data_IF_956182726628
#
_entry.id   IF_956182726628
#
_cell.length_a   1.000
_cell.length_b   1.000
_cell.length_c   1.000
_cell.angle_alpha   90.00
_cell.angle_beta   90.00
_cell.angle_gamma   90.00
#
_symmetry.space_group_name_H-M   'P 1'
#
loop_
_entity.id
_entity.type
_entity.pdbx_description
1 polymer ?
#
# COMPACT_ATOMS: atom_id res chain seq x y z
N UNK A 1 11.33 1.49 13.49
CA UNK A 1 11.51 1.85 12.50
C UNK A 1 12.79 1.98 11.58
N UNK A 2 13.53 1.20 10.86
CA UNK A 2 14.79 1.38 10.25
C UNK A 2 14.89 2.20 9.18
N UNK A 3 15.95 3.03 8.93
CA UNK A 3 16.00 4.61 7.40
C UNK A 3 17.38 4.31 7.30
N UNK A 4 17.14 3.91 6.09
CA UNK A 4 18.31 3.83 5.46
C UNK A 4 18.68 5.27 4.80
N UNK A 5 19.33 6.35 5.51
CA UNK A 5 19.77 7.60 5.03
C UNK A 5 21.34 7.67 4.04
N UNK A 6 20.90 7.77 2.44
CA UNK A 6 22.00 7.82 1.83
C UNK A 6 22.26 8.98 1.25
N UNK A 7 23.51 9.43 1.51
CA UNK A 7 24.04 10.46 1.24
C UNK A 7 24.86 10.75 -0.32
N UNK A 8 24.66 11.20 -1.18
CA UNK A 8 24.85 10.99 -2.39
C UNK A 8 26.88 12.14 -2.73
N UNK A 9 27.27 11.56 -3.07
CA UNK A 9 28.68 11.98 -3.66
C UNK A 9 28.75 13.96 -4.39
N UNK A 10 27.54 14.06 -4.86
CA UNK A 10 27.04 15.51 -5.38
C UNK A 10 27.08 16.28 -4.16
N UNK A 11 26.50 15.62 -2.96
CA UNK A 11 26.73 17.03 -1.76
C UNK A 11 28.18 17.02 -1.02
N UNK A 12 27.98 18.32 -0.79
CA UNK A 12 29.82 18.91 -0.57
C UNK A 12 29.73 18.45 1.21
N UNK A 13 31.25 18.44 1.34
CA UNK A 13 31.56 17.33 2.89
C UNK A 13 31.05 18.41 3.47
N UNK A 14 30.81 19.60 4.01
CA UNK A 14 30.17 20.53 4.88
C UNK A 14 28.91 20.04 4.50
N UNK A 15 28.00 19.84 3.75
CA UNK A 15 26.51 19.20 4.07
C UNK A 15 25.89 18.21 4.54
N UNK A 16 27.45 17.35 4.06
CA UNK A 16 27.60 15.89 4.40
C UNK A 16 27.96 15.83 5.95
N UNK A 17 28.29 16.13 6.39
CA UNK A 17 29.02 16.74 7.96
C UNK A 17 27.29 17.45 8.51
N UNK A 18 26.94 18.25 8.11
CA UNK A 18 25.65 18.74 8.86
C UNK A 18 24.59 17.62 8.60
N UNK A 19 24.53 16.82 7.86
CA UNK A 19 22.99 15.79 7.40
C UNK A 19 23.63 14.52 8.66
N UNK A 20 24.90 14.04 8.61
CA UNK A 20 25.52 13.25 9.72
C UNK A 20 24.93 14.18 11.34
N UNK A 21 25.34 14.83 11.43
CA UNK A 21 25.10 15.90 12.54
C UNK A 21 23.40 15.49 12.96
N UNK A 22 22.86 16.08 12.23
CA UNK A 22 21.14 16.23 12.34
C UNK A 22 20.49 14.90 12.55
N UNK A 23 20.78 13.93 11.92
CA UNK A 23 20.96 12.25 11.69
C UNK A 23 21.45 12.02 13.09
N UNK A 24 22.07 11.90 13.81
CA UNK A 24 22.71 11.65 14.76
C UNK A 24 21.50 12.40 15.95
N UNK A 25 21.11 12.85 15.94
CA UNK A 25 20.09 13.26 17.06
C UNK A 25 18.67 12.57 16.39
N UNK A 26 18.75 12.08 15.76
CA UNK A 26 17.21 11.38 15.18
C UNK A 26 17.30 9.50 15.48
N UNK A 27 18.98 9.00 15.93
CA UNK A 27 19.00 7.84 16.46
C UNK A 27 18.43 7.22 17.53
N UNK A 28 17.35 7.80 18.57
CA UNK A 28 17.25 7.60 19.38
C UNK A 28 15.33 6.71 18.85
N UNK A 29 14.84 7.23 17.45
CA UNK A 29 13.74 6.98 17.38
C UNK A 29 13.55 7.76 15.97
N UNK A 30 13.68 7.33 14.96
CA UNK A 30 13.83 6.09 14.13
C UNK A 30 15.30 5.73 14.68
N UNK A 31 15.69 4.32 14.25
CA UNK A 31 17.10 3.42 14.14
C UNK A 31 17.41 4.10 12.11
N UNK A 32 18.42 4.86 12.74
CA UNK A 32 18.84 5.56 11.48
C UNK A 32 20.05 4.99 10.75
N UNK A 33 20.53 4.24 9.78
CA UNK A 33 21.87 4.06 8.89
C UNK A 33 22.19 5.12 8.17
N UNK A 34 23.00 5.46 8.38
CA UNK A 34 24.03 6.17 7.32
C UNK A 34 24.62 6.12 6.65
N UNK A 35 24.95 5.99 5.07
CA UNK A 35 25.72 5.89 4.21
C UNK A 35 26.26 6.55 3.21
N UNK A 36 26.90 6.27 2.56
CA UNK A 36 27.65 6.87 1.33
C UNK A 36 28.17 6.12 -0.08
N UNK A 37 27.62 4.83 0.20
CA UNK A 37 27.94 3.41 -0.60
C UNK A 37 26.34 3.16 -0.77
N UNK A 38 26.17 2.34 -1.45
CA UNK A 38 24.97 1.48 -1.80
C UNK A 38 25.46 0.38 -1.56
N UNK A 39 24.09 0.33 -0.09
CA UNK A 39 24.70 -0.99 0.18
C UNK A 39 24.32 -2.36 -0.64
N UNK A 40 24.74 -4.00 0.54
CA UNK A 40 24.66 -4.94 -1.13
C UNK A 40 23.40 -5.74 0.15
N UNK A 41 23.49 -5.50 0.76
CA UNK A 41 22.04 -6.23 1.78
C UNK A 41 20.87 -5.01 1.48
N UNK A 42 19.59 -5.71 1.65
CA UNK A 42 18.68 -5.46 1.32
C UNK A 42 17.28 -5.16 2.31
N UNK A 43 17.33 -6.23 3.55
CA UNK A 43 15.84 -6.60 4.06
C UNK A 43 15.32 -5.68 5.46
N UNK A 44 16.32 -5.57 6.22
CA UNK A 44 15.81 -4.54 7.32
C UNK A 44 15.71 -2.91 7.99
N UNK A 45 15.30 -2.31 6.41
CA UNK A 45 14.85 -1.13 6.29
C UNK A 45 13.42 -0.86 5.95
N UNK A 46 12.50 -0.24 6.55
CA UNK A 46 11.30 0.50 6.42
C UNK A 46 11.54 1.33 5.34
N UNK A 47 11.97 2.57 5.28
CA UNK A 47 12.00 3.29 4.50
C UNK A 47 13.66 3.92 3.95
N UNK A 48 13.66 4.37 2.73
CA UNK A 48 14.48 5.06 2.51
C UNK A 48 14.81 6.55 2.38
N UNK A 49 16.04 6.79 2.58
CA UNK A 49 16.16 8.32 2.37
C UNK A 49 16.98 8.58 1.46
N UNK A 50 16.87 9.26 0.02
CA UNK A 50 18.29 9.67 -1.00
C UNK A 50 18.38 11.03 -0.78
N UNK A 51 19.54 11.04 -0.36
CA UNK A 51 20.04 12.45 -0.62
C UNK A 51 20.73 13.10 -1.89
N UNK A 52 20.49 13.89 -2.83
CA UNK A 52 20.96 14.17 -4.00
C UNK A 52 20.32 13.43 -4.95
N UNK A 53 20.64 12.97 -6.44
CA UNK A 53 19.53 12.97 -7.86
C UNK A 53 20.71 12.24 -8.86
N UNK A 54 21.40 13.21 -9.32
CA UNK A 54 22.35 13.43 -9.57
C UNK A 54 23.68 12.24 -9.92
N UNK A 55 23.40 10.65 -9.03
CA UNK A 55 24.23 10.01 -8.81
C UNK A 55 23.95 8.83 -9.16
N UNK A 56 24.85 8.04 -9.54
CA UNK A 56 24.54 6.47 -10.25
C UNK A 56 23.78 5.59 -8.82
N UNK A 57 24.48 5.86 -7.55
CA UNK A 57 24.47 4.91 -6.79
C UNK A 57 22.96 5.10 -5.81
N UNK A 58 22.09 6.90 -6.21
CA UNK A 58 21.39 7.07 -5.63
C UNK A 58 19.93 6.11 -6.47
N UNK A 59 20.33 6.26 -8.24
CA UNK A 59 19.40 5.55 -8.76
C UNK A 59 19.79 4.31 -8.36
N UNK A 60 20.84 3.63 -8.02
CA UNK A 60 20.69 2.06 -7.76
C UNK A 60 19.35 1.81 -6.51
N UNK A 61 19.63 2.89 -5.54
CA UNK A 61 18.80 2.40 -4.35
C UNK A 61 17.03 2.60 -4.85
N UNK A 62 17.01 3.76 -5.82
CA UNK A 62 15.87 3.87 -6.02
C UNK A 62 15.13 2.67 -6.48
N UNK A 63 16.05 2.13 -7.31
CA UNK A 63 15.91 1.06 -8.05
C UNK A 63 15.64 -0.69 -7.20
N UNK A 64 16.29 0.06 -5.99
CA UNK A 64 16.23 -1.33 -5.08
C UNK A 64 15.11 -1.15 -4.09
N UNK A 65 14.95 -0.07 -3.67
CA UNK A 65 13.68 0.40 -3.22
C UNK A 65 12.36 -0.21 -3.99
N UNK A 66 12.60 0.16 -5.05
CA UNK A 66 11.03 0.14 -6.07
C UNK A 66 11.35 -1.63 -6.21
N UNK A 67 12.12 -2.62 -6.21
CA UNK A 67 11.90 -4.15 -6.18
C UNK A 67 11.92 -4.83 -4.95
N UNK A 68 11.84 -3.72 -4.24
CA UNK A 68 11.75 -4.79 -2.34
C UNK A 68 10.62 -3.90 -2.38
N UNK A 69 9.33 -3.19 -2.69
CA UNK A 69 8.25 -2.37 -2.71
C UNK A 69 8.96 -1.62 -1.25
N UNK A 70 9.70 -0.74 -0.66
CA UNK A 70 10.32 -0.06 0.17
C UNK A 70 9.96 1.63 -0.07
N UNK A 71 9.41 2.19 0.44
CA UNK A 71 8.71 3.71 0.05
C UNK A 71 10.38 4.70 0.28
N UNK A 72 10.37 5.43 -0.64
CA UNK A 72 11.55 6.45 -0.88
C UNK A 72 11.04 8.31 -0.51
N UNK A 73 11.63 7.84 0.54
CA UNK A 73 11.88 9.90 0.40
C UNK A 73 13.01 10.81 -0.22
N UNK A 74 13.01 11.08 -1.42
CA UNK A 74 13.86 12.21 -2.11
C UNK A 74 14.32 13.30 -1.85
N UNK A 75 15.19 13.37 -0.87
CA UNK A 75 15.49 15.31 -1.38
C UNK A 75 16.70 15.18 -1.85
N UNK A 76 16.76 16.39 -3.05
CA UNK A 76 17.87 16.49 -4.04
C UNK A 76 18.49 17.71 -3.62
N UNK A 77 18.66 18.49 -2.51
CA UNK A 77 18.84 19.31 -1.72
C UNK A 77 19.50 20.34 -2.65
N UNK A 78 18.90 20.85 -3.49
CA UNK A 78 19.54 21.84 -4.24
C UNK A 78 20.23 21.61 -6.06
N UNK A 79 20.56 20.22 -5.96
CA UNK A 79 20.91 19.30 -6.93
C UNK A 79 19.90 19.84 -8.44
N UNK A 80 18.48 20.15 -7.67
CA UNK A 80 17.54 20.48 -9.52
C UNK A 80 17.78 21.94 -9.55
N UNK A 81 18.33 22.71 -9.47
CA UNK A 81 18.13 23.94 -9.39
C UNK A 81 19.67 24.21 -11.12
N UNK A 82 18.70 25.19 -11.68
CA UNK A 82 19.25 25.17 -13.20
C UNK A 82 20.67 25.39 -13.09
N UNK A 83 21.76 26.38 -11.77
CA UNK A 83 22.46 26.79 -12.15
C UNK A 83 23.54 25.44 -11.66
N UNK A 84 22.69 24.52 -10.96
CA UNK A 84 23.56 23.44 -10.64
C UNK A 84 23.70 22.27 -11.57
N UNK A 85 22.36 22.60 -12.53
CA UNK A 85 22.68 21.30 -13.32
C UNK A 85 23.69 21.84 -14.66
N UNK A 86 23.72 23.52 -14.81
CA UNK A 86 24.31 23.76 -15.98
C UNK A 86 26.01 23.69 -15.67
N UNK A 87 25.92 23.46 -14.22
CA UNK A 87 27.67 23.12 -13.68
C UNK A 87 28.01 21.89 -13.80
N UNK A 88 26.80 20.70 -13.99
CA UNK A 88 27.36 19.41 -14.01
C UNK A 88 28.52 19.26 -15.06
N UNK A 89 28.87 18.52 -15.38
CA UNK A 89 29.97 17.50 -16.16
C UNK A 89 28.69 16.98 -17.48
N UNK A 90 29.08 17.32 -18.49
CA UNK A 90 28.60 17.10 -20.03
C UNK A 90 28.19 15.58 -19.87
N UNK A 91 28.72 14.94 -20.06
CA UNK A 91 28.83 13.38 -19.91
C UNK A 91 27.76 12.83 -18.70
N UNK A 92 28.13 13.45 -17.94
CA UNK A 92 27.36 12.85 -16.77
C UNK A 92 25.75 13.28 -16.53
N UNK A 93 26.00 14.48 -16.85
CA UNK A 93 24.25 15.21 -17.61
C UNK A 93 23.50 14.11 -18.43
N UNK A 94 24.62 13.89 -19.35
CA UNK A 94 24.00 13.03 -20.84
C UNK A 94 23.54 11.51 -20.10
N UNK A 95 24.23 11.41 -19.45
CA UNK A 95 24.07 9.64 -18.83
C UNK A 95 22.73 9.63 -17.81
N UNK A 96 22.98 10.77 -17.05
CA UNK A 96 21.70 10.39 -15.96
C UNK A 96 20.13 11.65 -16.11
N UNK A 97 20.26 12.23 -17.15
CA UNK A 97 19.48 12.82 -17.12
C UNK A 97 18.05 12.21 -17.65
N UNK A 98 17.22 11.29 -18.23
CA UNK A 98 16.68 10.26 -18.31
C UNK A 98 16.15 10.04 -17.37
N UNK A 99 17.50 8.61 -16.44
CA UNK A 99 17.02 8.20 -15.66
C UNK A 99 16.05 8.81 -14.28
N UNK A 100 17.12 10.36 -13.76
CA UNK A 100 16.80 10.98 -12.50
C UNK A 100 14.92 11.79 -12.84
N UNK A 101 15.17 12.27 -14.39
CA UNK A 101 13.76 12.55 -15.03
C UNK A 101 12.52 10.98 -14.32
N UNK A 102 13.43 10.02 -14.99
CA UNK A 102 11.87 8.74 -14.22
C UNK A 102 12.29 8.78 -12.88
N UNK A 103 12.96 8.63 -12.34
CA UNK A 103 13.14 8.70 -10.51
C UNK A 103 12.46 9.62 -10.30
N UNK A 104 12.19 11.28 -10.48
CA UNK A 104 11.19 12.43 -9.72
C UNK A 104 10.18 12.28 -10.42
N UNK A 105 9.65 11.35 -11.64
CA UNK A 105 8.14 11.28 -11.95
C UNK A 105 7.68 10.24 -11.65
N UNK A 106 8.33 9.32 -10.76
CA UNK A 106 7.59 7.47 -9.86
C UNK A 106 7.88 7.98 -8.68
N UNK A 107 8.80 8.53 -7.80
CA UNK A 107 9.28 9.14 -6.63
C UNK A 107 8.04 9.36 -5.65
N UNK A 108 7.75 8.60 -4.33
CA UNK A 108 6.31 8.42 -3.65
C UNK A 108 6.55 9.95 -2.87
N UNK A 109 7.45 10.52 -2.58
CA UNK A 109 7.93 11.65 -1.76
C UNK A 109 8.92 12.36 -2.36
N UNK A 110 9.08 13.68 -1.99
CA UNK A 110 10.26 14.45 -2.27
C UNK A 110 10.14 15.56 -1.14
N UNK A 111 11.30 15.85 -1.11
CA UNK A 111 12.00 16.93 0.36
C UNK A 111 12.47 18.08 -0.33
N UNK A 112 11.87 19.13 -0.30
CA UNK A 112 12.48 20.30 -1.19
C UNK A 112 12.95 21.05 0.97
N UNK A 113 14.36 21.35 0.10
CA UNK A 113 14.49 22.18 1.61
C UNK A 113 14.80 23.90 1.73
N UNK A 114 13.70 24.04 0.56
CA UNK A 114 13.30 25.85 0.74
C UNK A 114 12.07 25.70 -0.10
N UNK A 115 11.77 27.10 -0.04
CA UNK A 115 10.60 27.72 -0.46
C UNK A 115 11.20 27.53 -2.47
N UNK A 116 12.02 28.15 -2.56
CA UNK A 116 12.32 28.15 -4.46
C UNK A 116 12.67 26.82 -4.11
N UNK A 117 13.53 25.48 -4.03
CA UNK A 117 13.82 24.44 -4.02
C UNK A 117 12.18 23.48 -4.39
N UNK A 118 11.35 23.89 -3.77
CA UNK A 118 9.76 23.50 -4.16
C UNK A 118 9.06 23.84 -5.11
N UNK A 119 9.37 25.38 -5.22
CA UNK A 119 8.51 25.93 -6.44
C UNK A 119 9.54 25.43 -7.91
N UNK A 120 10.95 24.42 -7.69
CA UNK A 120 11.47 24.75 -8.81
C UNK A 120 11.14 22.84 -9.03
N UNK A 121 10.48 22.35 -8.08
CA UNK A 121 9.95 20.94 -8.20
C UNK A 121 8.93 20.84 -8.62
N UNK A 122 8.14 21.91 -8.12
CA UNK A 122 6.68 22.20 -8.67
C UNK A 122 6.54 22.45 -10.50
N UNK A 123 7.54 23.22 -10.65
CA UNK A 123 7.97 23.62 -12.08
C UNK A 123 8.37 22.78 -13.02
N UNK A 124 8.82 21.22 -12.29
CA UNK A 124 9.14 20.13 -13.18
C UNK A 124 8.27 19.25 -12.95
N UNK A 125 7.24 19.00 -12.69
CA UNK A 125 6.05 18.09 -13.19
C UNK A 125 6.21 17.02 -12.23
N UNK A 126 6.78 17.36 -10.72
CA UNK A 126 6.85 15.85 -9.89
C UNK A 126 5.90 15.39 -9.36
N UNK A 127 5.21 14.52 -9.85
CA UNK A 127 3.74 13.78 -9.13
C UNK A 127 3.65 13.81 -8.23
N UNK A 128 4.91 13.14 -7.30
CA UNK A 128 5.02 13.49 -5.83
C UNK A 128 4.63 14.05 -5.22
N UNK A 129 4.23 13.54 -3.58
CA UNK A 129 4.31 14.14 -2.56
C UNK A 129 5.25 15.62 -2.57
N UNK A 130 5.15 16.51 -2.55
CA UNK A 130 6.56 17.72 -2.32
C UNK A 130 6.02 18.23 -0.91
N UNK A 131 7.04 17.83 0.23
CA UNK A 131 7.22 18.45 1.85
C UNK A 131 8.55 19.38 1.71
N UNK A 132 8.12 20.55 2.39
CA UNK A 132 8.83 21.56 2.22
C UNK A 132 9.57 21.33 4.17
N UNK A 133 10.70 21.11 4.01
CA UNK A 133 11.62 21.43 5.80
C UNK A 133 12.66 22.33 5.46
N UNK A 134 12.61 23.28 6.43
CA UNK A 134 13.49 24.30 5.52
C UNK A 134 14.63 24.00 6.32
N UNK A 135 15.88 24.14 5.33
CA UNK A 135 16.94 23.92 5.99
C UNK A 135 17.50 24.98 7.30
N UNK A 136 17.54 24.61 8.53
CA UNK A 136 18.46 26.10 9.58
C UNK A 136 19.74 27.00 9.25
N UNK A 137 20.41 26.26 8.16
CA UNK A 137 21.76 26.96 8.28
C UNK A 137 21.20 27.97 7.00
N UNK A 138 20.01 27.61 6.28
CA UNK A 138 20.17 28.73 5.10
C UNK A 138 18.42 29.76 5.61
N UNK A 139 17.94 29.44 5.74
CA UNK A 139 16.46 30.18 6.12
C UNK A 139 16.10 31.16 7.89
N UNK A 140 17.40 30.29 8.54
CA UNK A 140 17.44 30.50 10.26
C UNK A 140 15.80 30.50 10.94
N UNK A 141 14.69 30.22 9.85
CA UNK A 141 13.23 29.96 10.26
C UNK A 141 13.20 28.90 11.38
N UNK A 142 13.77 27.87 11.33
CA UNK A 142 13.68 26.74 12.34
C UNK A 142 14.84 25.98 12.82
N UNK A 143 15.22 25.51 13.98
CA UNK A 143 16.78 24.66 14.44
C UNK A 143 16.51 23.41 14.43
N UNK A 144 17.65 23.33 14.13
CA UNK A 144 18.29 21.96 14.20
C UNK A 144 17.08 20.62 15.04
N UNK A 145 16.82 21.08 16.11
CA UNK A 145 15.82 20.09 16.64
C UNK A 145 14.41 20.14 16.02
N UNK A 146 14.31 21.07 15.51
CA UNK A 146 12.92 21.07 15.13
C UNK A 146 12.73 20.97 13.56
N UNK A 147 14.18 20.96 12.83
CA UNK A 147 14.10 19.99 11.35
C UNK A 147 13.84 18.71 11.79
N UNK A 148 14.85 17.78 12.95
CA UNK A 148 15.19 16.53 13.01
C UNK A 148 13.79 16.10 13.32
N UNK A 149 12.64 16.97 13.77
CA UNK A 149 11.55 16.41 14.30
C UNK A 149 10.08 16.43 13.30
N UNK A 150 10.65 17.46 12.02
CA UNK A 150 9.74 17.43 10.94
C UNK A 150 10.57 16.20 10.13
N UNK A 151 11.13 15.65 10.08
CA UNK A 151 11.80 13.92 9.40
C UNK A 151 11.09 13.26 10.07
N UNK A 152 11.22 13.16 11.18
CA UNK A 152 10.37 12.01 12.34
C UNK A 152 9.04 11.94 11.33
N UNK A 153 8.47 12.79 11.32
CA UNK A 153 7.28 13.03 11.01
C UNK A 153 6.98 12.85 9.81
N UNK A 154 7.83 13.27 9.01
CA UNK A 154 7.95 12.87 7.47
C UNK A 154 7.76 11.32 6.82
N UNK A 155 8.88 10.62 7.95
CA UNK A 155 8.71 8.72 7.54
C UNK A 155 7.35 8.45 8.70
N UNK A 156 7.50 9.18 9.29
CA UNK A 156 6.03 7.84 10.11
C UNK A 156 4.69 8.83 8.40
N UNK A 157 4.90 9.76 8.23
CA UNK A 157 3.36 10.12 7.30
C UNK A 157 3.95 9.57 5.90
N UNK A 158 5.34 9.02 5.54
CA UNK A 158 5.38 8.48 4.54
C UNK A 158 4.98 6.46 4.49
N UNK A 159 5.31 6.08 5.67
CA UNK A 159 5.16 4.91 6.35
C UNK A 159 3.46 4.64 6.23
N UNK A 160 3.09 5.78 7.33
CA UNK A 160 1.76 5.69 7.22
C UNK A 160 0.74 5.86 5.49
N UNK A 161 1.59 6.04 4.83
CA UNK A 161 0.88 6.42 3.27
C UNK A 161 0.85 4.60 3.13
N UNK A 162 2.06 4.25 2.79
CA UNK A 162 2.01 3.20 2.40
C UNK A 162 2.12 2.11 3.16
N UNK A 163 0.76 1.44 4.67
CA UNK A 163 1.34 0.71 5.42
C UNK A 163 1.43 -0.49 4.95
N UNK A 164 0.86 -1.04 4.16
CA UNK A 164 1.05 -2.16 3.64
C UNK A 164 2.59 -2.78 3.27
N UNK A 165 3.53 -2.04 3.11
CA UNK A 165 5.11 -2.15 3.21
C UNK A 165 5.47 -2.67 4.50
N UNK A 166 4.77 -2.50 5.61
CA UNK A 166 5.15 -2.72 7.21
C UNK A 166 4.10 -3.70 7.53
N UNK A 167 3.61 -4.70 6.53
CA UNK A 167 3.02 -5.52 6.85
C UNK A 167 3.74 -7.33 6.84
N UNK A 168 3.92 -7.99 7.68
CA UNK A 168 4.56 -9.56 7.89
C UNK A 168 3.45 -10.28 7.17
N UNK A 169 3.96 -11.25 6.70
CA UNK A 169 3.09 -12.41 6.63
C UNK A 169 2.05 -12.93 7.40
N UNK A 170 2.62 -12.93 8.76
CA UNK A 170 1.69 -12.93 10.10
C UNK A 170 0.22 -12.01 10.24
N UNK A 171 0.94 -10.58 9.79
CA UNK A 171 0.29 -9.97 9.67
C UNK A 171 -1.17 -9.69 8.92
N UNK A 172 -0.77 -10.05 7.64
CA UNK A 172 -1.14 -10.13 6.22
C UNK A 172 -2.55 -11.43 6.47
N UNK A 173 -2.02 -12.49 7.32
CA UNK A 173 -2.77 -14.01 7.61
C UNK A 173 -3.77 -13.27 8.98
N UNK A 174 -3.34 -12.38 9.90
CA UNK A 174 -4.54 -11.69 10.98
C UNK A 174 -5.37 -11.19 10.30
N UNK A 175 -5.30 -10.19 9.05
CA UNK A 175 -6.28 -9.21 8.23
C UNK A 175 -7.35 -10.84 7.52
N UNK A 176 -6.99 -11.43 7.21
CA UNK A 176 -7.38 -12.79 6.54
C UNK A 176 -8.37 -13.37 7.46
N UNK A 177 -8.07 -13.79 8.78
CA UNK A 177 -8.98 -14.30 9.59
C UNK A 177 -10.06 -13.24 9.76
N UNK A 178 -9.45 -12.05 10.76
CA UNK A 178 -10.79 -10.88 10.80
C UNK A 178 -11.52 -10.19 10.09
N UNK A 179 -11.29 -10.44 8.63
CA UNK A 179 -12.08 -9.71 7.57
C UNK A 179 -13.17 -11.26 7.43
N UNK A 180 -12.75 -12.13 6.89
CA UNK A 180 -13.27 -13.76 7.32
C UNK A 180 -14.42 -14.14 8.60
N UNK A 181 -14.13 -13.70 9.77
CA UNK A 181 -14.40 -13.59 10.68
C UNK A 181 -16.11 -12.42 10.82
N UNK A 182 -15.63 -11.14 9.89
CA UNK A 182 -16.89 -10.39 9.66
C UNK A 182 -17.35 -10.62 8.37
N UNK A 183 -17.37 -11.68 8.00
CA UNK A 183 -17.72 -11.95 6.67
C UNK A 183 -18.76 -13.34 6.79
N UNK A 184 -18.02 -14.52 7.54
CA UNK A 184 -18.68 -15.69 8.06
C UNK A 184 -18.09 -16.15 8.77
N UNK A 185 -18.95 -15.71 10.10
CA UNK A 185 -18.50 -15.97 12.00
C UNK A 185 -18.67 -17.71 12.03
N UNK A 186 -19.18 -18.55 11.14
CA UNK A 186 -19.09 -20.23 11.45
C UNK A 186 -17.61 -20.30 11.20
N UNK A 187 -17.59 -20.28 9.50
CA UNK A 187 -16.49 -20.87 8.67
C UNK A 187 -15.03 -19.75 10.05
N UNK A 188 -15.22 -19.34 10.87
CA UNK A 188 -14.05 -17.98 11.68
C UNK A 188 -14.04 -19.01 13.09
N UNK A 189 -15.30 -19.41 13.53
CA UNK A 189 -15.73 -20.21 14.64
C UNK A 189 -14.97 -21.41 14.49
N UNK A 190 -14.72 -21.99 13.20
CA UNK A 190 -14.56 -23.44 13.08
C UNK A 190 -13.01 -23.72 12.90
N UNK A 191 -12.08 -22.27 12.72
CA UNK A 191 -10.63 -22.23 12.49
C UNK A 191 -9.91 -21.86 13.76
N UNK A 192 -8.91 -22.45 13.94
CA UNK A 192 -7.27 -22.59 15.21
C UNK A 192 -6.62 -21.70 14.77
N UNK A 193 -7.14 -20.21 15.15
CA UNK A 193 -6.31 -19.23 15.01
C UNK A 193 -4.67 -18.99 16.15
N UNK A 194 -3.71 -19.28 15.35
CA UNK A 194 -2.46 -19.39 16.32
C UNK A 194 -2.27 -18.28 16.85
N UNK A 195 -2.05 -18.65 18.64
CA UNK A 195 -1.96 -17.82 19.71
C UNK A 195 -1.11 -16.18 18.85
N UNK A 196 0.89 -16.79 18.18
CA UNK A 196 0.83 -15.76 17.59
C UNK A 196 0.11 -14.79 17.34
N UNK A 197 -0.74 -15.42 16.07
CA UNK A 197 -1.25 -13.99 15.23
C UNK A 197 -1.79 -13.33 16.25
N UNK A 198 -2.62 -13.82 17.28
CA UNK A 198 -3.20 -12.70 18.44
C UNK A 198 -2.46 -12.22 19.03
N UNK A 199 -1.40 -12.48 19.54
CA UNK A 199 -0.26 -11.48 20.30
C UNK A 199 0.35 -10.16 19.81
N UNK A 200 0.35 -10.69 18.18
CA UNK A 200 0.57 -9.37 16.94
C UNK A 200 -0.50 -8.24 17.37
N UNK A 201 -1.53 -8.21 18.10
CA UNK A 201 -2.45 -7.45 18.20
C UNK A 201 -1.89 -6.55 19.10
N UNK A 202 -1.51 -6.97 20.13
CA UNK A 202 -0.51 -6.24 21.24
C UNK A 202 0.46 -5.21 20.59
N UNK A 203 0.71 -5.42 19.59
CA UNK A 203 2.11 -4.64 19.43
C UNK A 203 2.02 -3.03 18.63
N UNK A 204 3.05 -2.08 18.77
CA UNK A 204 2.70 -0.94 17.86
C UNK A 204 2.46 -0.80 16.47
N UNK A 205 2.84 -1.76 15.93
CA UNK A 205 2.81 -2.81 14.79
C UNK A 205 0.89 -2.73 13.75
N UNK A 206 0.49 -2.56 14.93
CA UNK A 206 -0.96 -3.00 14.53
C UNK A 206 -1.58 -1.71 14.31
N UNK A 207 -0.79 -1.02 13.87
CA UNK A 207 -1.30 0.53 13.76
C UNK A 207 -1.78 0.61 11.95
N UNK A 208 -0.53 -0.06 11.72
CA UNK A 208 -0.34 -0.49 10.24
C UNK A 208 -1.55 -1.56 9.33
N UNK A 209 -1.61 -2.43 10.65
CA UNK A 209 -3.26 -3.45 9.97
C UNK A 209 -4.04 -2.65 10.13
N UNK A 210 -4.79 -1.77 10.89
CA UNK A 210 -6.19 -0.93 10.71
C UNK A 210 -5.60 0.30 9.44
N UNK A 211 -4.69 0.84 9.38
CA UNK A 211 -4.42 2.05 7.99
C UNK A 211 -4.33 1.07 6.76
N UNK A 212 -3.90 -0.27 6.69
CA UNK A 212 -3.98 -1.30 5.91
C UNK A 212 -5.80 -1.44 5.64
N UNK A 213 -6.16 -2.29 6.39
CA UNK A 213 -7.94 -2.11 6.19
C UNK A 213 -8.42 -0.69 5.68
N UNK A 214 -8.50 0.01 5.93
CA UNK A 214 -9.13 0.89 5.81
C UNK A 214 -8.43 1.59 4.23
N UNK A 215 -7.44 1.44 4.38
CA UNK A 215 -7.03 1.22 2.33
C UNK A 215 -7.58 0.56 1.66
N UNK A 216 -8.09 -0.77 1.79
CA UNK A 216 -7.99 -1.81 1.12
C UNK A 216 -9.80 -1.74 1.26
N UNK A 217 -10.54 -0.69 2.01
CA UNK A 217 -11.53 -1.22 2.37
C UNK A 217 -12.36 -2.60 2.88
N UNK A 218 -11.86 -2.48 3.68
CA UNK A 218 -12.21 -3.70 4.91
C UNK A 218 -12.00 -3.56 5.83
N UNK A 219 -12.11 -2.17 6.64
CA UNK A 219 -11.68 -1.94 8.19
C UNK A 219 -12.91 -2.33 8.93
N UNK A 220 -14.08 -2.18 8.22
CA UNK A 220 -15.62 -2.66 9.12
C UNK A 220 -15.27 -4.12 9.34
N UNK A 221 -15.16 -5.38 8.49
CA UNK A 221 -15.09 -6.49 8.54
C UNK A 221 -14.10 -6.69 9.46
N UNK A 222 -12.81 -6.06 9.79
CA UNK A 222 -11.53 -6.32 10.27
C UNK A 222 -11.95 -5.43 11.66
N UNK A 223 -13.33 -4.88 12.05
CA UNK A 223 -13.35 -3.86 13.35
C UNK A 223 -14.79 -5.17 14.16
N UNK A 224 -15.56 -5.64 13.03
CA UNK A 224 -16.66 -6.91 12.95
C UNK A 224 -15.58 -8.17 13.75
N UNK A 225 -14.61 -8.11 13.04
CA UNK A 225 -13.44 -9.38 13.54
C UNK A 225 -12.88 -9.60 15.09
N UNK A 226 -12.73 -8.24 15.42
CA UNK A 226 -12.26 -8.57 16.78
C UNK A 226 -12.82 -8.27 17.61
N UNK A 227 -14.27 -7.71 17.59
CA UNK A 227 -15.39 -7.79 18.34
C UNK A 227 -15.81 -9.27 18.51
N UNK A 228 -15.36 -10.16 17.40
CA UNK A 228 -15.96 -11.65 17.71
C UNK A 228 -14.64 -12.41 18.39
N UNK A 229 -13.88 -12.05 18.62
CA UNK A 229 -12.27 -12.29 19.21
C UNK A 229 -12.44 -12.49 20.63
N UNK A 230 -12.91 -11.45 21.33
CA UNK A 230 -13.33 -10.95 22.68
C UNK A 230 -11.77 -10.87 23.53
N UNK A 231 -10.90 -10.23 22.89
CA UNK A 231 -9.61 -9.86 23.14
C UNK A 231 -9.41 -8.25 23.58
N UNK A 232 -8.51 -7.88 24.40
CA UNK A 232 -8.34 -6.84 24.70
C UNK A 232 -8.20 -5.80 23.48
N UNK A 233 -8.81 -4.80 22.64
CA UNK A 233 -8.53 -4.47 21.50
C UNK A 233 -7.57 -3.18 21.75
N UNK A 234 -6.35 -3.38 20.51
CA UNK A 234 -5.89 -1.76 20.78
C UNK A 234 -7.00 -0.66 19.89
N UNK A 235 -6.39 0.37 20.21
CA UNK A 235 -7.30 2.00 19.58
C UNK A 235 -7.49 1.45 18.05
N UNK A 236 -9.00 1.69 17.92
CA UNK A 236 -8.83 1.70 16.11
C UNK A 236 -9.30 3.26 15.70
N UNK A 237 -8.42 4.09 16.74
CA UNK A 237 -8.59 5.77 16.15
C UNK A 237 -7.55 6.00 15.45
N UNK A 238 -7.77 6.22 13.93
CA UNK A 238 -6.97 6.43 12.89
C UNK A 238 -6.84 7.97 12.43
N UNK A 239 -7.72 8.68 12.90
CA UNK A 239 -7.34 10.37 13.35
C UNK A 239 -6.29 10.55 13.59
N UNK A 240 -5.47 10.50 14.14
CA UNK A 240 -3.91 10.74 14.67
C UNK A 240 -2.87 10.24 13.92
N UNK A 241 -3.33 9.50 12.78
CA UNK A 241 -1.91 9.29 11.98
C UNK A 241 -2.34 10.41 10.40
N UNK A 242 -1.16 11.06 10.32
CA UNK A 242 -1.04 11.70 9.26
C UNK A 242 -0.87 10.81 7.85
N UNK A 243 -1.27 10.94 6.83
CA UNK A 243 -1.27 10.51 5.74
C UNK A 243 -1.07 11.35 4.27
N UNK A 244 -0.07 11.25 3.10
CA UNK A 244 -0.81 11.92 2.22
C UNK A 244 -1.83 11.27 1.49
N UNK A 245 -3.03 12.82 0.94
CA UNK A 245 -4.06 11.37 0.48
C UNK A 245 -3.81 11.32 -1.18
N UNK A 246 -4.69 9.96 -0.97
CA UNK A 246 -4.63 9.13 -2.27
C UNK A 246 -6.13 8.34 -1.74
N UNK A 247 -7.39 8.35 -2.48
CA UNK A 247 -8.52 8.10 -2.26
C UNK A 247 -9.25 8.85 -1.28
N UNK A 248 -9.95 9.38 -1.17
CA UNK A 248 -10.94 9.59 0.26
C UNK A 248 -11.17 8.21 0.82
N UNK A 249 -10.44 8.04 2.10
CA UNK A 249 -10.91 6.88 2.69
C UNK A 249 -12.44 7.29 3.02
N UNK A 250 -13.11 6.21 2.97
CA UNK A 250 -14.73 6.41 2.73
C UNK A 250 -15.08 7.03 4.22
N UNK A 251 -15.45 7.96 4.38
CA UNK A 251 -16.07 8.61 5.16
C UNK A 251 -17.16 7.67 5.68
N UNK A 252 -17.18 7.46 7.22
CA UNK A 252 -17.89 6.13 8.05
C UNK A 252 -19.47 6.61 7.36
N UNK A 253 -20.06 6.74 6.24
CA UNK A 253 -21.53 7.24 5.70
C UNK A 253 -22.83 6.09 6.84
N UNK A 254 -22.56 6.24 7.97
CA UNK A 254 -23.60 6.10 8.70
C UNK A 254 -24.56 6.86 8.68
N UNK A 255 -25.22 6.94 7.91
CA UNK A 255 -27.19 7.58 7.67
C UNK A 255 -27.38 7.95 6.44
N UNK A 256 -28.11 6.92 5.80
CA UNK A 256 -29.02 6.79 4.95
C UNK A 256 -30.20 5.59 5.16
N UNK A 257 -31.01 5.90 6.37
CA UNK A 257 -32.11 4.63 6.66
C UNK A 257 -33.33 5.39 6.02
N UNK A 258 -33.77 4.39 4.93
CA UNK A 258 -35.27 4.60 4.37
C UNK A 258 -35.83 5.13 3.48
N UNK A 259 -35.78 4.87 2.27
CA UNK A 259 -37.26 5.28 1.60
C UNK A 259 -37.48 3.99 0.39
N UNK A 260 -38.78 3.53 1.14
CA UNK A 260 -39.65 2.72 0.55
C UNK A 260 -40.04 3.18 -0.77
N UNK A 261 -40.28 2.42 -1.40
CA UNK A 261 -42.13 2.92 -3.08
C UNK A 261 -41.49 2.96 -3.90
N UNK A 262 -41.79 2.52 -5.24
CA UNK A 262 -43.01 2.21 -5.25
C UNK A 262 -43.27 1.41 -6.40
N UNK A 263 -43.93 0.16 -6.32
CA UNK A 263 -44.57 -1.15 -7.22
C UNK A 263 -45.13 -0.81 -8.59
N UNK A 264 -44.91 -0.94 -9.81
CA UNK A 264 -45.34 -0.80 -11.42
C UNK A 264 -44.98 -2.41 -11.89
N UNK A 265 -46.21 -2.72 -11.96
CA UNK A 265 -46.47 -3.89 -12.21
C UNK A 265 -45.92 -3.64 -14.33
N UNK A 266 -45.27 -4.25 -14.41
CA UNK A 266 -45.24 -4.99 -15.95
C UNK A 266 -44.95 -6.60 -16.17
N UNK A 267 -46.09 -7.44 -16.52
CA UNK A 267 -46.45 -8.58 -17.26
C UNK A 267 -45.13 -9.67 -17.13
N UNK A 268 -45.73 -10.90 -16.43
CA UNK A 268 -44.72 -12.25 -16.94
C UNK A 268 -44.86 -12.96 -18.17
N UNK A 269 -44.29 -12.89 -18.35
CA UNK A 269 -43.50 -14.34 -19.35
C UNK A 269 -42.98 -14.82 -18.67
N UNK A 270 -43.10 -16.74 -18.76
CA UNK A 270 -42.73 -17.90 -18.37
C UNK A 270 -41.94 -18.11 -18.45
N UNK A 271 -40.20 -18.08 -18.39
CA UNK A 271 -38.86 -18.62 -18.56
C UNK A 271 -38.47 -18.35 -17.39
N UNK A 272 -37.62 -19.39 -17.28
CA UNK A 272 -36.81 -20.04 -15.89
C UNK A 272 -36.20 -19.15 -14.79
N UNK A 273 -36.14 -19.67 -13.99
CA UNK A 273 -35.76 -19.45 -12.20
C UNK A 273 -34.89 -17.91 -12.03
N UNK A 274 -35.53 -16.59 -12.22
CA UNK A 274 -34.43 -15.38 -12.40
C UNK A 274 -33.40 -15.28 -11.81
N UNK A 275 -33.68 -15.30 -10.89
CA UNK A 275 -32.63 -15.07 -9.22
C UNK A 275 -31.18 -15.37 -9.80
N UNK A 276 -31.04 -17.16 -10.22
CA UNK A 276 -29.53 -17.57 -10.32
C UNK A 276 -28.87 -16.86 -11.38
N UNK A 277 -29.37 -16.43 -12.04
CA UNK A 277 -28.56 -16.35 -13.52
C UNK A 277 -28.25 -14.13 -13.19
N UNK A 278 -29.37 -13.80 -12.14
CA UNK A 278 -28.08 -12.54 -11.96
C UNK A 278 -26.84 -12.22 -11.18
N UNK A 279 -27.28 -13.40 -9.74
CA UNK A 279 -25.98 -13.53 -9.03
C UNK A 279 -24.58 -14.22 -9.79
N UNK A 280 -25.08 -15.15 -11.14
CA UNK A 280 -23.71 -15.48 -11.95
C UNK A 280 -22.93 -14.25 -12.50
N UNK A 281 -24.16 -13.22 -12.92
CA UNK A 281 -23.70 -12.03 -13.78
C UNK A 281 -23.13 -11.16 -12.42
N UNK A 282 -23.50 -11.00 -11.64
CA UNK A 282 -22.50 -10.24 -10.47
C UNK A 282 -21.16 -10.62 -10.41
N UNK A 283 -20.81 -12.03 -9.75
CA UNK A 283 -19.44 -12.78 -9.42
C UNK A 283 -19.10 -12.13 -10.77
N UNK A 284 -19.35 -12.56 -11.80
CA UNK A 284 -18.70 -12.48 -13.15
C UNK A 284 -18.01 -10.78 -12.94
N UNK A 285 -18.44 -10.01 -13.00
CA UNK A 285 -18.36 -8.23 -12.68
C UNK A 285 -17.68 -8.36 -11.79
N UNK A 286 -17.76 -8.98 -10.91
CA UNK A 286 -16.34 -8.59 -9.67
C UNK A 286 -15.05 -9.36 -10.02
N UNK A 287 -15.21 -10.37 -10.47
CA UNK A 287 -13.93 -11.45 -11.24
C UNK A 287 -13.45 -10.25 -12.11
N UNK A 288 -14.17 -9.81 -13.27
CA UNK A 288 -13.89 -9.08 -14.50
C UNK A 288 -13.42 -7.43 -13.53
N UNK A 289 -14.21 -6.95 -12.46
CA UNK A 289 -13.99 -5.74 -11.64
C UNK A 289 -12.05 -6.09 -11.17
N UNK A 290 -12.00 -6.76 -10.53
CA UNK A 290 -10.58 -7.63 -9.74
C UNK A 290 -9.39 -7.29 -11.16
N UNK A 291 -10.00 -8.10 -12.47
CA UNK A 291 -8.79 -8.26 -13.62
C UNK A 291 -8.25 -7.14 -14.02
N UNK A 292 -9.12 -5.84 -14.11
CA UNK A 292 -8.93 -4.97 -14.79
C UNK A 292 -8.40 -3.30 -13.40
N UNK A 293 -8.52 -4.05 -12.09
CA UNK A 293 -8.06 -3.05 -11.14
C UNK A 293 -6.66 -3.23 -11.24
N UNK A 294 -6.13 -4.75 -11.47
CA UNK A 294 -4.57 -5.10 -11.19
C UNK A 294 -3.85 -4.71 -11.75
N UNK A 295 -4.30 -4.40 -13.46
CA UNK A 295 -2.75 -3.28 -14.05
C UNK A 295 -2.82 -2.09 -13.54
N UNK A 296 -3.77 -1.36 -13.03
CA UNK A 296 -3.51 -0.28 -12.25
C UNK A 296 -3.13 0.05 -10.97
N UNK A 297 -2.80 -1.17 -10.20
CA UNK A 297 -2.77 -0.70 -9.16
C UNK A 297 -3.89 -0.72 -7.92
N UNK A 298 -5.06 -0.62 -8.63
CA UNK A 298 -6.31 0.32 -7.72
C UNK A 298 -7.19 -1.13 -7.31
N UNK A 299 -6.28 -2.10 -7.31
CA UNK A 299 -7.44 -3.55 -6.88
C UNK A 299 -7.27 -3.52 -5.34
N UNK A 300 -8.72 -3.47 -4.81
CA UNK A 300 -8.95 -3.56 -3.19
C UNK A 300 -9.26 -4.67 -2.93
N UNK A 301 -8.71 -5.21 -1.53
CA UNK A 301 -8.56 -6.45 -0.94
C UNK A 301 -10.29 -6.63 -0.50
N UNK A 302 -11.42 -5.39 -0.41
CA UNK A 302 -12.64 -5.59 -0.84
C UNK A 302 -13.56 -6.41 -1.81
N UNK A 303 -12.51 -6.31 -2.93
CA UNK A 303 -13.27 -7.18 -4.18
C UNK A 303 -13.19 -8.71 -3.71
N UNK A 304 -12.07 -9.04 -3.29
CA UNK A 304 -12.12 -10.21 -2.98
C UNK A 304 -12.88 -10.83 -1.90
N UNK A 305 -13.34 -10.45 -0.64
CA UNK A 305 -13.95 -9.82 0.62
C UNK A 305 -15.25 -10.75 0.03
N UNK A 306 -16.08 -9.53 -1.17
CA UNK A 306 -17.07 -9.87 -2.33
C UNK A 306 -17.16 -10.96 -2.56
N UNK A 307 -16.28 -11.37 -3.31
CA UNK A 307 -16.09 -12.35 -4.31
C UNK A 307 -16.75 -13.40 -2.63
N UNK A 308 -15.77 -13.70 -2.45
CA UNK A 308 -16.10 -15.11 -1.40
C UNK A 308 -17.33 -14.86 -0.31
N UNK A 309 -18.26 -13.79 -0.45
CA UNK A 309 -19.27 -13.78 0.25
C UNK A 309 -19.90 -14.43 -0.99
N UNK A 310 -20.08 -14.35 -2.09
CA UNK A 310 -21.01 -14.64 -3.09
C UNK A 310 -20.77 -16.05 -3.30
N UNK A 311 -19.25 -16.80 -3.74
CA UNK A 311 -19.28 -17.83 -3.26
C UNK A 311 -19.59 -18.60 -2.33
N UNK A 312 -19.61 -18.04 -1.00
CA UNK A 312 -20.05 -19.10 -0.03
C UNK A 312 -20.97 -18.67 0.27
N UNK A 313 -21.78 -17.82 0.63
CA UNK A 313 -23.22 -17.77 1.35
C UNK A 313 -24.32 -17.25 0.11
N UNK A 314 -23.92 -17.33 -1.18
CA UNK A 314 -25.35 -16.99 -1.86
C UNK A 314 -25.72 -18.34 -3.09
N UNK A 315 -26.51 -18.81 -2.90
CA UNK A 315 -27.07 -20.15 -4.02
C UNK A 315 -26.65 -19.29 -5.83
N UNK A 316 -26.06 -20.34 -6.09
CA UNK A 316 -25.52 -19.94 -7.63
C UNK A 316 -25.31 -21.12 -8.26
N UNK A 317 -25.81 -21.50 -9.76
CA UNK A 317 -25.28 -22.57 -10.18
C UNK A 317 -23.70 -22.22 -10.73
N UNK A 318 -23.10 -23.27 -10.10
CA UNK A 318 -21.54 -23.20 -10.39
C UNK A 318 -21.49 -23.61 -11.73
N UNK A 319 -21.53 -24.30 -12.77
CA UNK A 319 -21.84 -24.58 -13.92
C UNK A 319 -22.18 -23.90 -14.91
N UNK A 320 -22.74 -22.87 -15.05
CA UNK A 320 -23.44 -21.55 -15.58
C UNK A 320 -21.64 -20.58 -15.00
N UNK A 321 -22.18 -20.55 -13.71
CA UNK A 321 -20.63 -19.53 -13.64
C UNK A 321 -19.28 -19.77 -14.57
N UNK A 322 -18.98 -20.93 -14.10
CA UNK A 322 -17.61 -22.07 -15.57
C UNK A 322 -17.90 -21.03 -16.81
N UNK A 323 -19.04 -21.53 -16.84
CA UNK A 323 -19.53 -21.08 -18.62
C UNK A 323 -19.36 -19.79 -18.68
N UNK A 324 -19.94 -18.98 -18.18
CA UNK A 324 -19.74 -17.36 -18.41
C UNK A 324 -18.29 -16.94 -18.00
N UNK A 325 -17.58 -17.57 -17.19
CA UNK A 325 -16.26 -16.92 -17.17
C UNK A 325 -15.33 -17.13 -18.43
N UNK A 326 -15.62 -18.42 -18.96
CA UNK A 326 -15.17 -18.86 -19.65
C UNK A 326 -15.62 -18.57 -21.11
N UNK A 327 -16.46 -18.08 -21.59
CA UNK A 327 -17.17 -17.27 -22.57
C UNK A 327 -16.69 -15.86 -22.68
N UNK A 328 -16.04 -15.16 -21.74
CA UNK A 328 -15.43 -13.80 -20.72
C UNK A 328 -13.96 -14.09 -21.11
N UNK A 329 -13.14 -15.35 -21.28
CA UNK A 329 -12.06 -15.67 -21.33
C UNK A 329 -11.56 -14.91 -19.69
N UNK A 330 -11.85 -14.91 -18.49
CA UNK A 330 -11.51 -14.90 -17.09
C UNK A 330 -11.43 -16.19 -16.51
N UNK A 331 -11.69 -17.31 -16.75
CA UNK A 331 -11.72 -18.46 -16.23
C UNK A 331 -10.29 -19.11 -15.69
N UNK A 332 -9.47 -19.10 -16.37
CA UNK A 332 -7.78 -19.42 -15.79
C UNK A 332 -7.39 -18.00 -14.92
N UNK A 333 -7.73 -16.87 -14.58
CA UNK A 333 -7.60 -15.67 -13.92
C UNK A 333 -7.86 -16.76 -12.45
N UNK A 334 -9.73 -16.20 -12.69
CA UNK A 334 -10.45 -16.93 -11.70
C UNK A 334 -9.73 -18.04 -11.35
N UNK A 335 -9.27 -19.55 -11.41
CA UNK A 335 -8.75 -20.73 -10.88
C UNK A 335 -8.14 -19.96 -9.80
N UNK A 336 -6.83 -18.79 -10.29
CA UNK A 336 -6.01 -18.75 -9.41
C UNK A 336 -6.36 -17.54 -8.13
N UNK A 337 -7.64 -16.80 -8.30
CA UNK A 337 -8.05 -16.14 -7.36
C UNK A 337 -8.55 -17.01 -6.56
N UNK A 338 -9.37 -18.20 -6.73
CA UNK A 338 -9.90 -19.19 -5.86
C UNK A 338 -9.17 -19.28 -4.74
N UNK A 339 -7.55 -19.85 -5.50
CA UNK A 339 -6.17 -20.18 -4.71
C UNK A 339 -6.28 -19.19 -3.99
N UNK A 340 -6.15 -17.98 -4.21
CA UNK A 340 -5.74 -16.75 -3.18
C UNK A 340 -6.85 -17.03 -2.26
N UNK A 341 -8.43 -16.69 -2.48
CA UNK A 341 -9.25 -16.97 -1.29
C UNK A 341 -9.38 -18.05 -0.37
N UNK A 342 -8.70 -18.92 -1.18
CA UNK A 342 -8.31 -20.43 -0.37
C UNK A 342 -7.06 -20.21 0.95
N UNK A 343 -5.80 -19.60 0.03
CA UNK A 343 -5.16 -19.18 1.19
C UNK A 343 -5.00 -17.98 2.30
N UNK A 344 -6.10 -16.91 2.17
CA UNK A 344 -6.30 -15.79 2.40
C UNK A 344 -7.72 -16.04 3.46
N UNK A 345 -8.55 -16.46 3.08
CA UNK A 345 -10.07 -16.50 3.57
C UNK A 345 -10.15 -17.83 4.10
N UNK A 346 -9.64 -18.87 3.57
CA UNK A 346 -9.91 -20.50 3.78
C UNK A 346 -11.04 -20.69 3.40
N UNK A 347 -11.52 -20.67 1.99
CA UNK A 347 -12.07 -20.84 1.11
C UNK A 347 -12.60 -22.28 1.16
N UNK A 348 -13.40 -23.43 1.89
CA UNK A 348 -13.56 -24.25 1.18
C UNK A 348 -13.23 -24.87 -0.08
N UNK A 349 -12.98 -26.13 -0.02
CA UNK A 349 -12.88 -26.73 -1.48
C UNK A 349 -14.16 -27.00 -1.95
N UNK A 350 -15.33 -27.19 -1.05
CA UNK A 350 -16.83 -27.25 -1.63
C UNK A 350 -17.70 -26.31 -2.16
N UNK A 351 -16.85 -25.36 -2.35
CA UNK A 351 -17.45 -23.48 -2.41
C UNK A 351 -16.74 -23.54 -3.82
N UNK A 352 -15.75 -24.21 -4.67
CA UNK A 352 -14.98 -23.81 -5.47
C UNK A 352 -15.38 -24.09 -6.68
N UNK A 353 -16.28 -23.45 -7.64
CA UNK A 353 -16.45 -24.09 -8.73
C UNK A 353 -15.70 -24.74 -9.63
N UNK A 354 -14.53 -24.79 -9.53
CA UNK A 354 -13.75 -25.27 -10.77
C UNK A 354 -12.26 -25.88 -9.68
N UNK A 355 -11.47 -26.51 -9.90
CA UNK A 355 -10.15 -26.74 -9.46
C UNK A 355 -9.22 -25.39 -8.87
N UNK A 356 -8.91 -24.93 -8.34
CA UNK A 356 -7.88 -23.91 -7.87
C UNK A 356 -6.53 -24.39 -8.76
N UNK A 357 -6.00 -23.24 -9.10
CA UNK A 357 -4.69 -22.93 -9.60
C UNK A 357 -3.68 -22.56 -9.12
N UNK A 358 -2.53 -23.05 -8.45
CA UNK A 358 -1.71 -22.88 -6.93
C UNK A 358 -0.33 -22.94 -8.21
N UNK A 359 -0.27 -21.56 -8.65
CA UNK A 359 1.26 -21.84 -9.88
C UNK A 359 2.27 -20.67 -9.29
N UNK A 360 3.18 -19.92 -10.03
CA UNK A 360 4.27 -18.78 -9.46
C UNK A 360 3.18 -17.24 -10.14
N UNK A 361 2.18 -17.69 -10.79
CA UNK A 361 1.10 -16.32 -10.89
C UNK A 361 0.57 -16.33 -10.19
N UNK A 362 -0.19 -17.52 -9.25
CA UNK A 362 -1.03 -17.33 -7.91
C UNK A 362 0.01 -16.15 -6.87
N UNK A 363 1.21 -17.05 -6.76
CA UNK A 363 1.97 -16.07 -5.64
C UNK A 363 1.84 -14.92 -5.90
N UNK A 364 2.60 -14.12 -8.02
CA UNK A 364 2.49 -12.49 -7.89
C UNK A 364 1.13 -11.93 -7.98
N UNK A 365 0.35 -13.00 -7.64
CA UNK A 365 -1.28 -12.32 -7.70
C UNK A 365 -2.00 -12.10 -6.53
N UNK A 366 -1.00 -13.14 -5.47
CA UNK A 366 -1.65 -12.60 -3.74
C UNK A 366 -1.18 -11.57 -3.80
N UNK A 367 0.70 -11.13 -4.01
CA UNK A 367 1.15 -9.91 -3.71
C UNK A 367 0.85 -8.03 -4.30
N UNK A 368 -0.02 -9.08 -5.61
CA UNK A 368 -0.66 -7.65 -6.46
C UNK A 368 -2.06 -6.92 -5.62
N UNK A 369 -2.65 -8.05 -5.54
CA UNK A 369 -4.07 -8.10 -4.56
C UNK A 369 -3.93 -7.48 -3.23
N UNK A 370 -2.97 -8.20 -2.49
CA UNK A 370 -2.60 -7.48 -1.03
C UNK A 370 -1.89 -6.47 -0.54
N UNK A 371 -0.80 -6.20 -1.73
CA UNK A 371 0.25 -5.23 -1.81
C UNK A 371 1.08 -5.77 -0.59
N UNK A 372 1.54 -6.28 -0.41
CA UNK A 372 2.36 -7.03 0.38
C UNK A 372 2.81 -7.89 0.12
N UNK A 373 4.42 -7.21 0.09
CA UNK A 373 5.42 -8.40 -0.83
C UNK A 373 6.83 -8.77 0.58
N UNK A 374 6.61 -9.98 0.66
CA UNK A 374 7.35 -10.82 1.42
C UNK A 374 8.07 -11.85 0.57
#
# INVERSE_FOLDING_TARGET
MNVLVYISKGVSDVDRQYLTTLFALLDTNPDIEITYDAPLWRHDFSLFHIFGCWDAKALRLYNMALRTHTPVVLSPFGELNPWRIRNLLKVKRMLLNIPVQRMLSRVEVVHACGQFERDTLKSLNATANIVRIDNPRISGAIDTADMAAQFVRLYHKTLNTWPATMLTAADLELVGALVLAGIDAEMFAAMDLRLETIDALTTPQWRYVLMYAAQERVLDLVRKGLERLQTETPSTDLSKFETFCFDPIPEDDNLAEGEEQDAEDEQQEETDNPDDNSTVDGIVEIVRTLYDALPKDTAHLQLLATLYANLRLTDYDEQALVQALNKVKLLLFFRRVESVMHHLFKLPEGFMPILPLDDKQTKSLTNKITKVYN
#
